data_IF_094465745957
#
_entry.id   IF_094465745957
#
_cell.length_a   1.000
_cell.length_b   1.000
_cell.length_c   1.000
_cell.angle_alpha   90.00
_cell.angle_beta   90.00
_cell.angle_gamma   90.00
#
_symmetry.space_group_name_H-M   'P 1'
#
loop_
_entity.id
_entity.type
_entity.pdbx_description
1 polymer ?
#
# COMPACT_ATOMS: atom_id res chain seq x y z
N UNK A 1 -7.72 -2.44 16.01
CA UNK A 1 -6.38 -2.06 15.01
C UNK A 1 -5.98 -3.16 13.74
N UNK A 2 -6.46 -3.06 12.74
CA UNK A 2 -6.13 -4.25 12.03
C UNK A 2 -4.78 -4.67 11.79
N UNK A 3 -4.46 -6.09 12.05
CA UNK A 3 -3.30 -6.64 12.56
C UNK A 3 -2.53 -6.61 10.98
N UNK A 4 -3.62 -6.78 10.22
CA UNK A 4 -2.77 -6.81 8.32
C UNK A 4 -1.88 -5.38 8.49
N UNK A 5 -3.06 -4.27 8.38
CA UNK A 5 -2.08 -2.90 7.73
C UNK A 5 -0.85 -2.64 8.94
N UNK A 6 -1.19 -3.21 9.82
CA UNK A 6 0.23 -3.41 10.64
C UNK A 6 1.69 -3.87 10.40
N UNK A 7 1.36 -5.47 9.86
CA UNK A 7 2.33 -6.13 9.29
C UNK A 7 2.76 -5.31 7.62
N UNK A 8 1.46 -5.14 6.92
CA UNK A 8 2.24 -4.70 5.55
C UNK A 8 2.81 -2.79 5.91
N UNK A 9 2.46 -2.25 6.61
CA UNK A 9 3.37 -1.08 7.03
C UNK A 9 4.89 -1.36 7.80
N UNK A 10 4.85 -2.54 8.20
CA UNK A 10 6.47 -2.94 9.11
C UNK A 10 7.31 -3.67 7.85
N UNK A 11 6.45 -4.30 7.36
CA UNK A 11 6.91 -5.33 5.47
C UNK A 11 7.85 -4.13 5.15
N UNK A 12 6.98 -2.87 4.49
CA UNK A 12 7.71 -1.77 3.92
C UNK A 12 8.71 -1.16 4.56
N UNK A 13 8.77 -0.87 5.44
CA UNK A 13 9.10 -0.42 6.26
C UNK A 13 10.81 -1.16 6.16
N UNK A 14 10.77 -2.76 6.89
CA UNK A 14 11.97 -3.01 6.58
C UNK A 14 12.08 -3.05 5.52
N UNK A 15 11.69 -3.67 4.32
CA UNK A 15 11.60 -3.42 2.75
C UNK A 15 12.62 -2.39 2.39
N UNK A 16 12.25 -1.05 2.45
CA UNK A 16 12.81 -0.07 2.06
C UNK A 16 13.89 0.62 3.52
N UNK A 17 14.04 0.05 4.84
CA UNK A 17 15.27 0.28 5.04
C UNK A 17 16.35 -0.51 4.70
N UNK A 18 16.04 -1.73 3.89
CA UNK A 18 17.33 -2.52 3.88
C UNK A 18 17.93 -2.18 1.96
N UNK A 19 16.98 -1.48 1.70
CA UNK A 19 17.62 -1.54 -0.16
C UNK A 19 18.03 -0.02 -0.34
N UNK A 20 18.67 0.17 -1.70
CA UNK A 20 18.80 1.60 -1.92
C UNK A 20 18.26 2.42 -2.36
N UNK A 21 18.83 3.54 -2.38
CA UNK A 21 17.15 4.59 -2.97
C UNK A 21 17.12 4.37 -4.60
N UNK A 22 17.86 3.70 -5.27
CA UNK A 22 17.75 3.58 -6.56
C UNK A 22 16.85 2.51 -6.78
N UNK A 23 16.82 1.32 -5.33
CA UNK A 23 15.85 0.32 -5.51
C UNK A 23 14.57 0.55 -4.71
N UNK A 24 14.24 1.58 -4.25
CA UNK A 24 13.17 1.42 -3.71
C UNK A 24 11.85 1.80 -4.31
N UNK A 25 12.33 2.36 -5.73
CA UNK A 25 11.32 2.40 -6.90
C UNK A 25 10.65 0.85 -6.85
N UNK A 26 11.32 -0.02 -7.17
CA UNK A 26 11.22 -1.59 -7.46
C UNK A 26 10.79 -1.98 -6.12
N UNK A 27 10.47 -1.72 -5.21
CA UNK A 27 10.30 -2.06 -4.01
C UNK A 27 8.53 -1.92 -4.10
N UNK A 28 8.24 -0.27 -3.85
CA UNK A 28 7.12 0.14 -3.87
C UNK A 28 5.95 -0.67 -5.15
N UNK A 29 6.78 -0.71 -6.27
CA UNK A 29 6.22 -1.51 -7.54
C UNK A 29 5.41 -2.92 -6.77
N UNK A 30 6.71 -3.49 -6.55
CA UNK A 30 6.24 -4.56 -5.88
C UNK A 30 5.18 -5.02 -4.66
N UNK A 31 5.46 -4.16 -3.93
CA UNK A 31 3.81 -3.80 -2.98
C UNK A 31 3.09 -4.05 -3.70
N UNK A 32 2.81 -2.61 -5.01
CA UNK A 32 1.49 -2.71 -5.40
C UNK A 32 1.08 -4.14 -5.57
N UNK A 33 1.89 -4.55 -6.44
CA UNK A 33 1.58 -6.17 -6.73
C UNK A 33 1.06 -6.69 -5.96
N UNK A 34 1.87 -6.92 -5.06
CA UNK A 34 1.23 -7.89 -3.68
C UNK A 34 0.05 -7.64 -3.04
N UNK A 35 -0.46 -5.66 -2.98
CA UNK A 35 -1.45 -5.51 -2.54
C UNK A 35 -2.68 -5.51 -3.25
N UNK A 36 -2.33 -5.37 -4.81
CA UNK A 36 -3.66 -5.95 -5.95
C UNK A 36 -3.87 -7.75 -5.62
N UNK A 37 -2.85 -8.65 -5.14
CA UNK A 37 -2.98 -10.12 -5.77
C UNK A 37 -3.64 -10.09 -4.08
N UNK A 38 -4.10 -9.71 -3.25
CA UNK A 38 -4.37 -10.00 -2.07
C UNK A 38 -5.79 -9.00 -2.53
N UNK A 39 -6.35 -8.12 -3.16
CA UNK A 39 -7.67 -7.37 -3.34
C UNK A 39 -7.83 -6.05 -2.22
N UNK A 40 -6.11 -5.87 -1.59
CA UNK A 40 -5.79 -4.82 -0.65
C UNK A 40 -4.99 -3.54 -1.16
N UNK A 41 -5.87 -3.38 -2.18
CA UNK A 41 -5.58 -1.77 -2.74
C UNK A 41 -5.79 -0.50 -1.89
N UNK A 42 -7.35 -0.74 -0.98
CA UNK A 42 -8.07 0.00 -0.71
C UNK A 42 -7.18 0.34 0.68
N UNK A 43 -6.13 -0.18 1.43
CA UNK A 43 -5.85 -0.53 2.83
C UNK A 43 -4.10 -0.02 2.76
N UNK A 44 -4.33 1.20 1.11
CA UNK A 44 -2.56 1.71 0.93
C UNK A 44 -3.06 3.16 1.85
N UNK A 45 -4.12 3.35 2.57
CA UNK A 45 -4.02 5.34 3.13
C UNK A 45 -3.78 4.79 4.03
N UNK A 46 -4.25 3.17 4.63
CA UNK A 46 -4.03 2.85 6.11
C UNK A 46 -2.84 2.37 6.36
N UNK A 47 -1.92 2.04 5.21
CA UNK A 47 -1.06 1.41 5.51
C UNK A 47 0.24 2.75 5.56
N UNK A 48 -0.10 3.90 4.84
CA UNK A 48 0.68 4.88 5.06
C UNK A 48 0.61 5.45 6.15
N UNK A 49 -0.69 5.83 6.78
CA UNK A 49 -0.60 6.36 7.99
C UNK A 49 0.00 5.37 9.32
N UNK A 50 -0.09 3.70 9.07
CA UNK A 50 0.78 2.91 9.84
C UNK A 50 2.07 3.21 9.96
N UNK A 51 2.82 2.99 8.41
CA UNK A 51 4.42 3.47 7.93
C UNK A 51 4.58 4.37 9.27
N UNK A 52 3.94 5.79 8.89
CA UNK A 52 4.55 7.21 9.40
C UNK A 52 4.48 6.99 10.90
N UNK A 53 3.98 6.25 11.64
CA UNK A 53 4.09 5.86 13.64
C UNK A 53 5.08 5.22 13.42
N UNK A 54 6.22 4.07 12.53
CA UNK A 54 7.06 3.62 13.14
C UNK A 54 7.77 4.95 12.89
N UNK A 55 8.54 5.03 14.00
CA UNK A 55 9.48 6.18 14.59
C UNK A 55 10.31 6.29 13.89
N UNK A 56 10.98 7.25 13.06
CA UNK A 56 11.31 8.02 11.71
C UNK A 56 12.88 7.88 12.30
N UNK A 57 13.97 6.88 11.38
CA UNK A 57 15.15 7.83 11.97
C UNK A 57 15.54 8.54 10.61
N UNK A 58 16.61 8.95 10.45
CA UNK A 58 16.83 10.18 9.19
C UNK A 58 16.66 9.43 7.87
N UNK A 59 16.96 8.14 7.84
CA UNK A 59 15.92 7.56 6.56
C UNK A 59 14.96 7.33 6.44
N UNK A 60 14.14 7.08 7.38
CA UNK A 60 12.64 7.08 7.32
C UNK A 60 12.16 8.39 6.40
N UNK A 61 12.67 9.46 6.61
CA UNK A 61 12.13 10.58 6.29
C UNK A 61 12.00 10.78 4.84
N UNK A 62 12.58 10.18 3.87
CA UNK A 62 12.46 10.16 2.59
C UNK A 62 12.14 8.82 2.31
N UNK A 63 11.85 8.22 2.86
CA UNK A 63 11.04 6.53 2.81
C UNK A 63 8.89 7.39 2.77
N UNK A 64 8.92 8.13 3.46
CA UNK A 64 7.67 8.44 3.76
C UNK A 64 7.40 9.36 2.38
N UNK A 65 8.61 10.29 2.25
CA UNK A 65 8.08 11.03 0.91
C UNK A 65 7.87 9.84 -0.12
N UNK A 66 8.51 8.69 -0.40
CA UNK A 66 8.12 8.00 -1.18
C UNK A 66 6.59 7.40 -1.40
N UNK A 67 6.44 6.81 -0.13
CA UNK A 67 5.28 6.51 0.00
C UNK A 67 4.31 7.45 -0.21
N UNK A 68 4.13 8.55 0.51
CA UNK A 68 3.37 9.95 -0.03
C UNK A 68 3.42 9.95 -2.07
N UNK A 69 3.82 9.98 -2.20
CA UNK A 69 4.00 10.05 -3.84
C UNK A 69 3.38 9.22 -4.38
N UNK A 70 3.46 8.00 -3.69
CA UNK A 70 3.49 6.70 -4.51
C UNK A 70 1.73 6.38 -3.63
N UNK A 71 1.01 6.96 -2.67
CA UNK A 71 -0.13 6.76 -2.47
C UNK A 71 -0.51 7.34 -3.48
N UNK A 72 -0.43 8.77 -3.49
CA UNK A 72 -1.00 10.07 -5.09
C UNK A 72 -1.30 9.30 -6.15
N UNK A 73 -0.23 8.66 -6.55
CA UNK A 73 -0.38 7.43 -7.87
C UNK A 73 -1.16 6.61 -7.70
N UNK A 74 -1.25 6.01 -6.61
CA UNK A 74 -2.58 5.24 -6.56
C UNK A 74 -3.72 5.53 -6.53
N UNK A 75 -4.26 7.05 -5.75
CA UNK A 75 -5.55 7.75 -5.89
C UNK A 75 -5.86 8.17 -6.85
N UNK A 76 -4.91 8.47 -8.11
CA UNK A 76 -5.19 9.68 -9.53
C UNK A 76 -5.29 8.38 -10.06
N UNK A 77 -4.29 7.10 -10.26
CA UNK A 77 -4.40 6.55 -11.38
C UNK A 77 -5.67 6.03 -11.84
N UNK A 78 -6.92 6.47 -12.66
CA UNK A 78 -8.25 5.68 -13.05
C UNK A 78 -7.92 3.85 -13.21
N UNK A 79 -6.90 3.23 -13.68
CA UNK A 79 -6.95 1.94 -14.05
C UNK A 79 -6.93 1.08 -13.00
N UNK A 80 -5.60 1.55 -11.63
CA UNK A 80 -5.66 1.64 -10.71
C UNK A 80 -6.56 1.97 -9.98
N UNK A 81 -7.11 2.71 -9.64
CA UNK A 81 -8.54 2.73 -8.83
C UNK A 81 -9.88 2.15 -9.37
N UNK A 82 -9.82 1.66 -10.91
CA UNK A 82 -11.01 0.94 -11.13
C UNK A 82 -10.74 -0.34 -10.97
N UNK A 83 -9.90 -0.86 -10.87
CA UNK A 83 -9.75 -2.65 -10.16
C UNK A 83 -10.06 -2.50 -8.66
N UNK A 84 -9.81 -1.37 -7.92
CA UNK A 84 -9.78 -1.53 -6.24
C UNK A 84 -11.61 -1.09 -6.07
N UNK A 85 -12.20 -0.37 -6.99
CA UNK A 85 -13.79 -0.48 -7.40
C UNK A 85 -14.45 -1.41 -7.74
N UNK A 86 -13.76 -2.09 -8.73
CA UNK A 86 -14.33 -3.72 -9.19
C UNK A 86 -14.59 -4.57 -8.14
N UNK A 87 -13.70 -4.88 -7.51
CA UNK A 87 -13.78 -6.23 -6.69
C UNK A 87 -15.03 -5.66 -5.83
N UNK A 88 -15.18 -4.26 -5.40
CA UNK A 88 -16.19 -3.94 -4.36
C UNK A 88 -17.79 -4.19 -4.94
N UNK A 89 -17.81 -4.34 -6.36
CA UNK A 89 -18.96 -4.82 -6.90
C UNK A 89 -19.27 -5.95 -7.05
N UNK A 90 -18.28 -6.99 -7.03
CA UNK A 90 -18.47 -8.12 -7.58
C UNK A 90 -18.88 -9.05 -6.10
N UNK A 91 -18.14 -8.80 -4.80
CA UNK A 91 -18.44 -9.66 -3.61
C UNK A 91 -19.89 -8.99 -3.31
N UNK A 92 -20.21 -7.71 -3.55
CA UNK A 92 -21.40 -7.23 -2.65
C UNK A 92 -22.83 -8.60 -3.36
N UNK A 93 -22.55 -8.41 -4.84
CA UNK A 93 -23.29 -9.45 -5.67
C UNK A 93 -23.77 -10.66 -5.35
N UNK A 94 -22.81 -11.25 -4.75
CA UNK A 94 -22.75 -12.95 -4.63
C UNK A 94 -23.39 -12.47 -3.50
N UNK A 95 -23.16 -11.93 -2.01
CA UNK A 95 -24.60 -12.33 -0.67
C UNK A 95 -25.98 -12.08 -0.69
N UNK A 96 -26.56 -12.22 -2.35
CA UNK A 96 -27.67 -12.31 -2.20
C UNK A 96 -28.51 -13.09 -3.24
N UNK A 97 -27.00 -13.96 -3.17
CA UNK A 97 -27.80 -15.55 -3.87
C UNK A 97 -27.39 -16.66 -2.59
N UNK A 98 -27.71 -16.66 -1.84
CA UNK A 98 -27.67 -18.33 -0.80
C UNK A 98 -28.69 -17.82 -0.13
#
# INVERSE_FOLDING_TARGET
>A
MNGIVQNYARGLYDALHHVRPEDQDRVLDNFLEVLRTHDHLDLMEEIEKEFIKIKPDGQAQENIKAIEHFNNLVKNDPELSHKARSAKAIIISDEKRS
#
